data_IF_454896866218
#
_entry.id   IF_454896866218
#
_cell.length_a   1.000
_cell.length_b   1.000
_cell.length_c   1.000
_cell.angle_alpha   90.00
_cell.angle_beta   90.00
_cell.angle_gamma   90.00
#
_symmetry.space_group_name_H-M   'P 1'
#
loop_
_entity.id
_entity.type
_entity.pdbx_description
1 polymer ?
#
# COMPACT_ATOMS: atom_id res chain seq x y z
N UNK A 1 -31.02 -12.24 -28.97
CA UNK A 1 -31.86 -12.54 -28.22
C UNK A 1 -32.19 -13.59 -27.74
N UNK A 2 -31.18 -14.14 -26.46
CA UNK A 2 -31.53 -14.90 -25.67
C UNK A 2 -32.01 -14.79 -24.35
N UNK A 3 -33.31 -15.64 -24.03
CA UNK A 3 -34.24 -15.52 -22.73
C UNK A 3 -33.31 -16.57 -21.58
N UNK A 4 -33.99 -16.09 -20.63
CA UNK A 4 -33.46 -16.96 -19.48
C UNK A 4 -34.57 -17.25 -18.72
N UNK A 5 -34.96 -18.60 -18.59
CA UNK A 5 -36.00 -19.36 -17.79
C UNK A 5 -35.81 -19.09 -16.44
N UNK A 6 -37.29 -18.95 -15.54
CA UNK A 6 -36.97 -18.98 -14.63
C UNK A 6 -37.30 -20.67 -14.09
N UNK A 7 -36.46 -20.79 -12.57
CA UNK A 7 -36.36 -21.88 -12.30
C UNK A 7 -36.86 -21.18 -10.59
N UNK A 8 -37.88 -21.75 -10.28
CA UNK A 8 -39.01 -21.90 -8.95
C UNK A 8 -38.89 -23.04 -8.12
N UNK A 9 -37.92 -23.26 -7.13
CA UNK A 9 -38.43 -24.52 -6.37
C UNK A 9 -39.77 -25.13 -5.63
N UNK A 10 -40.70 -25.68 -6.27
CA UNK A 10 -41.71 -25.94 -5.20
C UNK A 10 -41.68 -26.84 -4.31
N UNK A 11 -41.43 -26.58 -3.02
CA UNK A 11 -42.44 -26.84 -1.93
C UNK A 11 -41.49 -25.85 -0.83
N UNK A 12 -42.96 -25.26 -0.35
CA UNK A 12 -42.90 -23.82 1.01
C UNK A 12 -43.78 -25.10 2.00
N UNK A 13 -43.28 -25.45 3.11
CA UNK A 13 -44.26 -25.88 4.18
C UNK A 13 -45.41 -24.64 4.49
N UNK A 14 -46.75 -25.27 4.31
CA UNK A 14 -47.77 -24.48 4.84
C UNK A 14 -47.73 -23.59 5.99
N UNK A 15 -47.15 -22.31 6.38
CA UNK A 15 -47.72 -21.10 7.79
C UNK A 15 -47.61 -20.39 7.30
N UNK A 16 -49.13 -19.78 7.78
CA UNK A 16 -49.82 -18.31 7.24
C UNK A 16 -49.04 -17.41 7.93
N UNK A 17 -47.73 -16.70 6.76
CA UNK A 17 -47.12 -15.41 7.36
C UNK A 17 -47.50 -14.79 6.01
N UNK A 18 -48.51 -13.54 6.20
CA UNK A 18 -48.98 -12.62 4.96
C UNK A 18 -47.45 -11.93 4.80
N UNK A 19 -46.95 -12.22 3.76
CA UNK A 19 -46.04 -11.36 2.87
C UNK A 19 -46.89 -10.08 2.67
N UNK A 20 -46.71 -9.01 3.64
CA UNK A 20 -46.78 -7.45 2.64
C UNK A 20 -46.05 -6.72 2.44
N UNK A 21 -46.21 -6.21 0.85
CA UNK A 21 -45.40 -4.99 -0.38
C UNK A 21 -44.27 -4.61 0.17
N UNK A 22 -43.34 -5.01 1.55
CA UNK A 22 -42.58 -3.92 1.45
C UNK A 22 -41.37 -4.96 1.86
N UNK A 23 -40.59 -4.61 0.78
CA UNK A 23 -39.17 -5.28 -0.05
C UNK A 23 -38.02 -4.09 -0.38
N UNK A 24 -37.14 -3.71 0.00
CA UNK A 24 -35.68 -3.16 -0.23
C UNK A 24 -34.93 -4.03 -0.38
N UNK A 25 -34.66 -3.83 -2.19
CA UNK A 25 -33.20 -4.69 -2.14
C UNK A 25 -32.29 -3.33 -2.11
N UNK A 26 -30.98 -3.83 -1.62
CA UNK A 26 -29.52 -2.81 -1.38
C UNK A 26 -28.13 -3.60 -2.12
N UNK A 27 -28.11 -3.36 -3.27
CA UNK A 27 -27.47 -3.88 -4.03
C UNK A 27 -25.72 -3.39 -4.23
N UNK A 28 -25.29 -4.11 -3.32
CA UNK A 28 -23.82 -3.41 -2.96
C UNK A 28 -22.60 -4.74 -3.43
N UNK A 29 -21.56 -4.79 -4.22
CA UNK A 29 -20.82 -5.65 -4.44
C UNK A 29 -20.82 -6.98 -3.76
N UNK A 30 -21.69 -7.74 -4.76
CA UNK A 30 -21.66 -8.95 -4.67
C UNK A 30 -22.80 -9.50 -3.39
N UNK A 31 -23.40 -8.92 -2.79
CA UNK A 31 -24.17 -9.22 -1.49
C UNK A 31 -25.64 -8.57 -2.13
N UNK A 32 -27.09 -9.87 -1.91
CA UNK A 32 -28.29 -9.09 -1.70
C UNK A 32 -28.59 -9.29 -0.47
N UNK A 33 -29.03 -7.75 0.20
CA UNK A 33 -29.69 -8.15 1.91
C UNK A 33 -30.82 -7.60 1.41
N UNK A 34 -32.01 -8.35 1.98
CA UNK A 34 -33.27 -8.18 2.11
C UNK A 34 -33.89 -7.78 3.30
N UNK A 35 -34.21 -6.35 3.52
CA UNK A 35 -35.18 -5.52 4.97
C UNK A 35 -36.70 -6.10 4.86
N UNK A 36 -36.96 -7.31 5.59
CA UNK A 36 -38.63 -7.23 5.85
C UNK A 36 -39.26 -6.55 7.44
N UNK A 37 -40.26 -5.99 7.67
CA UNK A 37 -40.66 -5.67 8.69
C UNK A 37 -42.20 -5.44 9.00
N UNK A 38 -42.29 -6.38 10.45
CA UNK A 38 -43.85 -6.49 10.69
C UNK A 38 -44.53 -5.35 11.19
N UNK A 39 -45.70 -5.19 11.20
CA UNK A 39 -46.38 -4.25 11.73
C UNK A 39 -46.63 -3.93 13.84
N UNK A 40 -45.47 -4.50 14.46
CA UNK A 40 -44.79 -3.83 15.71
C UNK A 40 -43.59 -3.79 15.83
N UNK A 41 -43.14 -3.08 14.33
CA UNK A 41 -41.68 -2.69 14.68
C UNK A 41 -40.64 -4.00 14.21
N UNK A 42 -40.83 -4.99 14.05
CA UNK A 42 -39.39 -5.67 13.82
C UNK A 42 -38.98 -6.04 12.49
N UNK A 43 -37.85 -5.83 12.44
CA UNK A 43 -37.12 -5.84 11.39
C UNK A 43 -36.26 -7.19 11.05
N UNK A 44 -36.48 -7.85 10.32
CA UNK A 44 -35.92 -9.11 10.20
C UNK A 44 -35.15 -9.12 8.89
N UNK A 45 -33.95 -9.67 8.80
CA UNK A 45 -32.60 -9.49 7.74
C UNK A 45 -32.89 -11.05 7.73
N UNK A 46 -32.93 -10.93 6.14
CA UNK A 46 -32.20 -11.91 4.83
C UNK A 46 -31.39 -12.03 4.42
N UNK A 47 -29.97 -12.13 4.71
CA UNK A 47 -28.96 -12.94 3.89
C UNK A 47 -28.94 -13.60 2.67
N UNK A 48 -29.58 -13.04 1.63
CA UNK A 48 -29.12 -13.54 0.03
C UNK A 48 -27.83 -13.78 -0.25
N UNK A 49 -26.37 -14.91 -0.01
CA UNK A 49 -25.63 -14.78 -0.27
C UNK A 49 -25.65 -15.52 -1.88
N UNK A 50 -24.67 -14.99 -2.96
CA UNK A 50 -25.13 -15.76 -4.04
C UNK A 50 -23.44 -15.97 -4.40
N UNK A 51 -22.80 -17.17 -3.60
CA UNK A 51 -21.61 -18.14 -3.73
C UNK A 51 -21.95 -19.35 -3.43
N UNK A 52 -21.58 -19.96 -4.49
CA UNK A 52 -21.66 -21.44 -4.36
C UNK A 52 -20.65 -22.01 -3.36
N UNK A 53 -20.88 -23.24 -3.01
CA UNK A 53 -19.95 -23.51 -1.37
C UNK A 53 -19.93 -22.48 -0.30
N UNK A 54 -20.54 -23.12 1.12
CA UNK A 54 -20.13 -23.23 1.93
C UNK A 54 -21.95 -23.29 2.51
N UNK A 55 -22.54 -24.75 3.65
CA UNK A 55 -23.42 -24.67 4.58
C UNK A 55 -23.96 -23.14 5.34
N UNK A 56 -24.75 -23.29 5.24
CA UNK A 56 -25.57 -22.15 6.10
C UNK A 56 -25.93 -22.09 7.44
N UNK A 57 -24.70 -21.17 8.20
CA UNK A 57 -25.03 -20.97 9.41
C UNK A 57 -25.67 -19.72 9.64
N UNK A 58 -27.23 -20.20 9.81
CA UNK A 58 -28.26 -19.51 10.85
C UNK A 58 -28.21 -18.87 11.90
N UNK A 59 -26.88 -17.49 12.02
CA UNK A 59 -26.92 -16.68 13.49
C UNK A 59 -27.75 -15.75 13.24
N UNK A 60 -29.13 -16.59 14.59
CA UNK A 60 -29.71 -15.21 15.33
C UNK A 60 -29.27 -14.38 15.98
N UNK A 61 -28.55 -13.26 15.72
CA UNK A 61 -28.06 -12.38 16.14
C UNK A 61 -29.39 -11.16 16.96
N UNK A 62 -29.49 -11.02 17.66
CA UNK A 62 -30.96 -10.20 19.09
C UNK A 62 -30.06 -8.99 19.24
N UNK A 63 -29.89 -7.96 18.00
CA UNK A 63 -29.58 -6.83 18.23
C UNK A 63 -30.77 -5.69 19.20
N UNK A 64 -30.89 -5.92 19.66
CA UNK A 64 -32.19 -5.17 20.76
C UNK A 64 -31.64 -3.86 21.50
N UNK A 65 -30.54 -3.29 20.88
CA UNK A 65 -29.55 -2.18 21.33
C UNK A 65 -29.05 -1.67 20.28
N UNK A 66 -29.00 -1.43 19.00
CA UNK A 66 -27.96 -1.03 18.25
C UNK A 66 -28.52 -0.51 17.26
N UNK A 67 -29.36 -0.43 16.88
CA UNK A 67 -30.13 0.45 15.37
C UNK A 67 -31.50 1.07 16.10
N UNK A 68 -31.31 2.52 16.65
CA UNK A 68 -32.53 3.61 16.47
C UNK A 68 -33.26 3.67 14.99
N UNK A 69 -34.29 2.96 14.90
CA UNK A 69 -35.33 3.06 13.62
C UNK A 69 -35.93 4.36 14.29
N UNK A 70 -36.01 5.01 13.68
CA UNK A 70 -37.65 6.21 13.71
C UNK A 70 -38.06 6.44 12.16
N UNK A 71 -39.42 6.69 12.28
CA UNK A 71 -40.30 7.07 10.83
C UNK A 71 -40.73 8.57 11.17
N UNK A 72 -40.44 9.12 9.74
CA UNK A 72 -41.00 10.78 9.68
C UNK A 72 -42.16 10.27 8.50
N UNK A 73 -43.39 10.28 9.06
CA UNK A 73 -44.52 10.44 8.02
C UNK A 73 -44.98 12.04 7.43
N UNK A 74 -45.00 12.61 6.16
CA UNK A 74 -44.99 13.87 5.70
C UNK A 74 -46.12 13.09 5.47
N UNK A 75 -47.23 14.22 5.94
CA UNK A 75 -48.89 14.24 5.99
C UNK A 75 -49.27 14.19 4.14
N UNK A 76 -48.88 15.43 3.75
CA UNK A 76 -48.78 16.00 2.74
C UNK A 76 -48.67 14.97 1.51
N UNK A 77 -47.52 14.69 1.39
CA UNK A 77 -47.24 13.66 0.32
C UNK A 77 -47.49 12.11 0.46
N UNK A 78 -47.94 11.72 1.59
CA UNK A 78 -47.99 10.07 1.83
C UNK A 78 -46.65 9.49 2.27
N UNK A 79 -45.60 10.00 2.21
CA UNK A 79 -44.66 9.24 1.84
C UNK A 79 -43.46 8.83 3.08
N UNK A 80 -43.12 7.95 3.95
CA UNK A 80 -42.89 7.58 4.55
C UNK A 80 -41.31 7.04 4.94
N UNK A 81 -40.62 7.69 5.26
CA UNK A 81 -38.76 7.60 5.26
C UNK A 81 -38.68 7.08 6.56
N UNK A 82 -37.45 5.87 6.10
CA UNK A 82 -36.93 4.88 7.21
C UNK A 82 -35.48 5.67 7.54
N UNK A 83 -35.14 5.80 8.80
CA UNK A 83 -33.40 6.19 8.68
C UNK A 83 -32.82 5.02 9.59
N UNK A 84 -31.89 4.33 9.14
CA UNK A 84 -31.00 3.31 9.69
C UNK A 84 -29.46 4.24 10.42
N UNK A 85 -28.82 3.76 11.41
CA UNK A 85 -27.87 4.35 12.39
C UNK A 85 -27.39 3.14 13.10
N UNK A 86 -25.78 2.64 12.12
CA UNK A 86 -25.45 1.46 12.99
C UNK A 86 -24.86 2.08 14.13
N UNK A 87 -24.31 1.96 15.15
CA UNK A 87 -24.22 1.95 16.41
C UNK A 87 -22.57 1.52 16.24
N UNK A 88 -21.27 2.06 16.19
CA UNK A 88 -20.12 1.48 16.58
C UNK A 88 -19.69 1.87 18.10
N UNK A 89 -19.34 0.98 18.87
CA UNK A 89 -19.39 1.23 20.94
C UNK A 89 -17.94 2.09 20.78
N UNK A 90 -17.78 3.50 21.27
CA UNK A 90 -17.41 3.27 22.95
C UNK A 90 -17.36 4.70 23.68
N UNK A 91 -18.08 5.10 24.45
CA UNK A 91 -17.85 5.94 25.85
C UNK A 91 -17.43 7.40 25.16
N UNK A 92 -18.13 8.37 25.67
CA UNK A 92 -18.16 9.13 26.84
C UNK A 92 -19.43 10.05 26.91
N UNK A 93 -20.39 10.03 27.52
CA UNK A 93 -21.49 10.84 27.81
C UNK A 93 -21.08 12.08 28.39
N UNK A 94 -21.40 13.38 27.66
CA UNK A 94 -21.22 14.94 27.86
C UNK A 94 -22.41 15.50 27.00
N UNK A 95 -23.53 15.58 28.48
CA UNK A 95 -24.60 16.36 28.15
C UNK A 95 -24.65 17.83 27.67
N UNK A 96 -25.28 18.40 26.37
CA UNK A 96 -25.16 19.80 25.88
C UNK A 96 -24.02 20.07 25.00
N UNK A 97 -24.16 20.04 23.40
CA UNK A 97 -23.16 20.88 22.86
C UNK A 97 -23.86 21.24 21.57
N UNK A 98 -24.02 22.14 21.31
CA UNK A 98 -25.05 22.77 20.06
C UNK A 98 -23.98 22.36 18.63
N UNK A 99 -23.51 21.49 18.37
CA UNK A 99 -22.52 21.89 17.27
C UNK A 99 -22.68 20.33 16.24
N UNK A 100 -23.58 20.31 15.62
CA UNK A 100 -24.09 19.26 14.68
C UNK A 100 -23.35 19.03 13.26
N UNK A 101 -22.37 19.69 13.21
CA UNK A 101 -21.41 20.28 11.96
C UNK A 101 -20.31 19.17 12.19
N UNK A 102 -19.74 18.82 13.14
CA UNK A 102 -18.09 18.87 13.64
C UNK A 102 -17.98 17.29 13.28
N UNK A 103 -19.45 16.17 13.48
CA UNK A 103 -19.43 15.13 13.25
C UNK A 103 -19.52 14.23 11.83
N UNK A 104 -19.38 15.15 10.70
CA UNK A 104 -19.49 14.52 9.40
C UNK A 104 -17.85 15.22 8.67
N UNK A 105 -17.32 16.06 9.52
CA UNK A 105 -15.73 16.16 9.32
C UNK A 105 -15.09 15.27 9.46
N UNK A 106 -15.28 14.40 10.29
CA UNK A 106 -14.08 13.19 11.23
C UNK A 106 -14.70 11.72 10.37
N UNK A 107 -16.13 11.83 9.94
CA UNK A 107 -16.26 10.62 9.14
C UNK A 107 -15.88 10.93 7.70
N UNK A 108 -15.80 11.90 6.88
CA UNK A 108 -15.10 12.57 5.53
C UNK A 108 -13.47 11.85 5.72
N UNK A 109 -12.45 11.60 7.06
CA UNK A 109 -11.49 11.98 7.10
C UNK A 109 -11.35 10.51 7.79
N UNK A 110 -12.18 9.36 8.50
CA UNK A 110 -11.99 8.82 9.03
C UNK A 110 -12.11 7.45 7.48
N UNK A 111 -12.77 7.87 6.58
CA UNK A 111 -12.84 6.35 5.33
C UNK A 111 -11.96 6.78 4.48
N UNK A 112 -10.52 7.07 4.68
CA UNK A 112 -9.59 6.66 3.87
C UNK A 112 -8.50 6.01 4.80
N UNK A 113 -8.56 4.76 5.39
CA UNK A 113 -7.80 3.73 5.82
C UNK A 113 -7.16 3.23 4.86
N UNK A 114 -5.84 3.99 4.34
CA UNK A 114 -4.87 3.47 3.60
C UNK A 114 -4.87 1.53 3.61
N UNK A 115 -5.29 1.71 1.84
CA UNK A 115 -5.35 -0.05 1.50
C UNK A 115 -4.85 -0.02 0.18
N UNK A 116 -4.42 1.11 -0.68
CA UNK A 116 -3.72 1.12 -1.94
C UNK A 116 -2.02 1.08 -1.50
N UNK A 117 -0.93 0.28 -1.91
CA UNK A 117 0.55 0.40 -2.04
C UNK A 117 0.72 1.44 -2.56
N UNK A 118 1.42 2.70 -2.06
CA UNK A 118 1.93 4.22 -2.55
C UNK A 118 3.54 3.85 -3.35
N UNK A 119 3.90 5.22 -4.02
CA UNK A 119 5.03 5.34 -4.55
C UNK A 119 5.50 4.85 -3.36
N UNK A 120 5.60 5.53 -2.03
CA UNK A 120 6.82 5.51 -0.91
C UNK A 120 7.01 4.37 -0.37
N UNK A 121 5.95 3.14 -0.09
CA UNK A 121 5.70 1.87 0.16
C UNK A 121 6.89 0.61 -0.67
N UNK A 122 6.65 1.13 -2.03
CA UNK A 122 7.62 0.34 -2.76
C UNK A 122 8.84 1.16 -2.92
N UNK A 123 9.34 2.16 -2.42
CA UNK A 123 11.03 2.59 -2.81
C UNK A 123 11.80 2.66 -1.36
N UNK A 124 11.03 3.51 -0.54
CA UNK A 124 11.66 4.06 0.58
C UNK A 124 11.99 3.05 1.93
N UNK A 125 11.09 2.00 2.35
CA UNK A 125 11.41 1.19 2.96
C UNK A 125 11.74 -0.24 2.42
N UNK A 126 11.82 -0.59 1.07
CA UNK A 126 12.76 -1.41 0.94
C UNK A 126 13.92 -0.96 0.35
N UNK A 127 14.69 0.14 0.10
CA UNK A 127 15.94 0.27 -0.67
C UNK A 127 16.72 0.75 0.79
N UNK A 128 15.83 1.29 1.78
CA UNK A 128 16.72 1.58 3.11
C UNK A 128 16.98 0.12 4.33
N UNK A 129 16.18 -1.02 3.57
CA UNK A 129 16.60 -2.52 3.92
C UNK A 129 17.43 -2.92 3.18
N UNK A 130 17.85 -2.44 1.58
CA UNK A 130 18.47 -3.18 0.84
C UNK A 130 19.91 -2.37 0.94
N UNK A 131 19.72 -1.08 1.29
CA UNK A 131 21.12 -0.21 1.64
C UNK A 131 21.75 -0.80 2.88
N UNK A 132 20.87 -1.21 4.10
CA UNK A 132 21.43 -1.72 5.66
C UNK A 132 22.05 -3.44 5.18
N UNK A 133 21.63 -3.73 3.96
CA UNK A 133 21.96 -5.21 3.72
C UNK A 133 23.31 -5.22 2.74
N UNK A 134 23.44 -4.11 1.75
CA UNK A 134 24.59 -3.70 0.99
C UNK A 134 26.10 -3.29 1.58
N UNK A 135 25.36 -2.58 2.87
CA UNK A 135 26.98 -2.32 3.73
C UNK A 135 26.94 -3.79 4.46
N UNK A 136 26.43 -4.71 5.27
CA UNK A 136 27.12 -5.87 5.78
C UNK A 136 27.10 -6.65 4.83
N UNK A 137 26.98 -7.30 3.44
CA UNK A 137 27.37 -7.39 2.59
C UNK A 137 29.03 -7.35 2.24
N UNK A 138 29.01 -5.85 2.21
CA UNK A 138 30.60 -5.09 1.97
C UNK A 138 31.31 -5.13 3.03
N UNK A 139 30.99 -5.00 4.13
CA UNK A 139 31.80 -5.83 5.32
C UNK A 139 32.22 -7.35 5.52
N UNK A 140 31.30 -8.30 5.29
CA UNK A 140 31.37 -9.35 5.20
C UNK A 140 32.64 -10.04 4.17
N UNK A 141 32.41 -8.96 2.87
CA UNK A 141 33.55 -9.16 1.83
C UNK A 141 35.22 -8.10 2.23
N UNK A 142 34.81 -7.39 2.86
CA UNK A 142 36.31 -7.12 3.88
C UNK A 142 36.90 -7.77 4.06
N UNK A 143 36.48 -8.52 5.52
CA UNK A 143 36.81 -9.38 6.66
C UNK A 143 36.95 -10.43 5.59
N UNK A 144 36.26 -11.28 4.55
CA UNK A 144 36.96 -11.88 3.71
C UNK A 144 38.35 -11.97 2.98
N UNK A 145 39.21 -10.92 2.40
CA UNK A 145 40.12 -10.92 2.37
C UNK A 145 40.92 -9.89 3.30
N UNK A 146 41.15 -10.08 4.73
CA UNK A 146 41.60 -9.66 5.60
C UNK A 146 41.46 -8.39 5.89
N UNK A 147 40.99 -7.40 5.57
CA UNK A 147 41.03 -5.66 5.14
C UNK A 147 42.10 -5.41 4.24
N UNK A 148 42.51 -6.15 3.09
CA UNK A 148 42.88 -5.91 2.25
C UNK A 148 42.15 -5.26 1.17
N UNK A 149 42.01 -4.34 1.42
CA UNK A 149 40.48 -3.51 0.12
C UNK A 149 41.24 -3.53 -1.23
N UNK A 150 42.46 -3.92 -1.22
CA UNK A 150 42.74 -3.47 -2.55
C UNK A 150 42.38 -4.57 -3.76
N UNK A 151 42.36 -5.96 -2.83
CA UNK A 151 41.65 -7.50 -4.03
C UNK A 151 40.26 -7.12 -3.90
N UNK A 152 39.37 -5.80 -3.49
CA UNK A 152 38.33 -5.85 -4.10
C UNK A 152 37.45 -5.02 -4.30
N UNK A 153 38.15 -3.69 -4.22
CA UNK A 153 37.78 -2.21 -4.32
C UNK A 153 37.32 -1.92 -5.81
N UNK A 154 38.19 -2.66 -6.43
CA UNK A 154 38.11 -2.03 -7.86
C UNK A 154 37.41 -3.27 -8.72
N UNK A 155 37.32 -4.65 -8.05
CA UNK A 155 36.81 -5.89 -8.81
C UNK A 155 35.30 -4.95 -9.34
N UNK A 156 35.51 -6.11 -10.94
CA UNK A 156 34.70 -5.91 -11.65
C UNK A 156 33.91 -7.50 -12.41
N UNK A 157 33.06 -7.96 -12.96
CA UNK A 157 32.14 -9.18 -13.16
C UNK A 157 33.13 -9.14 -14.68
N UNK A 158 33.20 -8.54 -16.03
CA UNK A 158 33.92 -8.22 -16.91
C UNK A 158 34.38 -6.91 -17.16
N UNK A 159 34.95 -6.86 -18.06
CA UNK A 159 36.25 -5.89 -19.17
C UNK A 159 35.39 -4.16 -19.13
N UNK A 160 34.20 -4.38 -19.43
CA UNK A 160 33.38 -3.30 -20.09
C UNK A 160 32.35 -2.56 -18.93
N UNK A 161 32.19 -3.50 -17.99
CA UNK A 161 31.45 -3.36 -16.46
C UNK A 161 31.81 -2.41 -15.22
N UNK A 162 31.25 -1.38 -15.16
CA UNK A 162 31.60 -0.79 -14.18
C UNK A 162 31.95 -1.28 -12.87
N UNK A 163 33.20 -1.05 -11.92
CA UNK A 163 33.68 -2.09 -11.34
C UNK A 163 33.12 -2.01 -9.78
N UNK A 164 33.02 -2.11 -8.31
CA UNK A 164 32.33 -2.00 -7.51
C UNK A 164 32.49 -0.71 -6.64
N UNK A 165 33.33 0.04 -7.14
CA UNK A 165 32.82 1.77 -6.34
C UNK A 165 31.60 1.98 -7.27
N UNK A 166 31.81 1.95 -8.21
CA UNK A 166 31.25 2.09 -9.39
C UNK A 166 29.44 1.94 -9.27
N UNK A 167 29.01 0.57 -8.61
CA UNK A 167 28.06 -0.08 -8.47
C UNK A 167 27.69 0.82 -7.55
N UNK A 168 28.53 0.92 -6.39
CA UNK A 168 27.43 1.25 -4.96
C UNK A 168 27.37 3.51 -5.32
N UNK A 169 28.32 3.59 -6.31
CA UNK A 169 27.45 4.99 -6.55
C UNK A 169 26.63 4.85 -7.39
N UNK A 170 26.20 4.17 -8.37
CA UNK A 170 25.00 4.04 -8.48
C UNK A 170 23.68 3.64 -7.60
N UNK A 171 24.02 2.54 -7.20
CA UNK A 171 22.67 2.21 -5.96
C UNK A 171 22.30 3.66 -5.26
N UNK A 172 23.43 4.21 -4.40
CA UNK A 172 23.31 5.78 -4.16
C UNK A 172 22.82 6.56 -5.08
N UNK A 173 23.43 6.71 -5.88
CA UNK A 173 22.32 8.24 -7.13
C UNK A 173 21.16 7.51 -7.43
N UNK A 174 20.96 6.41 -7.60
CA UNK A 174 19.38 6.53 -7.96
C UNK A 174 18.56 6.43 -6.84
N UNK A 175 18.74 5.81 -5.68
CA UNK A 175 18.28 5.81 -4.70
C UNK A 175 17.56 7.54 -4.28
N UNK A 176 18.81 8.45 -4.50
CA UNK A 176 18.80 9.86 -4.29
C UNK A 176 18.10 10.62 -5.13
N UNK A 177 18.22 10.57 -6.38
CA UNK A 177 17.56 10.81 -7.75
C UNK A 177 16.04 10.54 -7.32
N UNK A 178 15.41 9.60 -6.58
CA UNK A 178 14.23 9.46 -5.91
C UNK A 178 13.65 10.66 -5.25
N UNK A 179 15.06 10.97 -4.23
CA UNK A 179 14.30 12.28 -3.73
C UNK A 179 14.10 13.22 -4.01
N UNK A 180 15.36 13.47 -5.14
CA UNK A 180 15.44 14.81 -5.81
C UNK A 180 14.44 15.14 -6.63
N UNK A 181 13.98 13.93 -7.24
CA UNK A 181 13.04 14.23 -8.50
C UNK A 181 11.55 14.20 -8.68
N UNK A 182 11.45 13.00 -7.53
CA UNK A 182 10.09 12.68 -6.91
C UNK A 182 9.70 13.58 -5.89
N UNK A 183 10.27 13.71 -4.82
CA UNK A 183 10.22 13.83 -3.45
C UNK A 183 10.05 15.60 -3.70
N UNK A 184 10.78 16.18 -4.83
CA UNK A 184 11.43 17.55 -4.80
C UNK A 184 12.34 18.49 -3.97
N UNK A 185 13.36 17.50 -3.14
CA UNK A 185 14.36 17.73 -2.10
C UNK A 185 15.46 18.52 -3.67
N UNK A 186 16.67 19.62 -2.95
CA UNK A 186 17.22 20.02 -3.18
C UNK A 186 18.12 19.06 -3.71
N UNK A 187 19.08 19.09 -4.96
CA UNK A 187 19.85 18.19 -5.08
C UNK A 187 21.08 18.59 -4.85
N UNK A 188 21.54 17.30 -3.90
CA UNK A 188 22.99 17.03 -2.62
C UNK A 188 23.99 16.24 -3.64
N UNK A 189 24.85 17.13 -4.33
CA UNK A 189 25.78 16.50 -5.02
C UNK A 189 26.81 15.82 -4.17
N UNK A 190 26.56 14.44 -4.51
CA UNK A 190 27.63 13.38 -3.98
C UNK A 190 29.15 13.32 -5.52
N UNK A 191 29.95 13.68 -5.04
CA UNK A 191 31.26 13.63 -5.57
C UNK A 191 31.31 11.91 -5.71
N UNK A 192 32.11 11.66 -6.90
CA UNK A 192 32.22 10.29 -6.51
C UNK A 192 33.58 9.72 -7.21
N UNK A 193 34.47 9.98 -5.46
CA UNK A 193 35.89 10.57 -5.43
C UNK A 193 35.82 9.46 -3.87
N UNK A 194 35.25 8.18 -4.29
CA UNK A 194 35.46 7.35 -3.04
C UNK A 194 36.55 6.22 -3.86
N UNK A 195 37.74 5.92 -2.86
CA UNK A 195 38.73 5.23 -2.96
C UNK A 195 38.97 3.71 -2.17
N UNK A 196 38.08 4.00 -1.11
CA UNK A 196 38.44 2.81 0.08
C UNK A 196 36.77 2.46 0.16
N UNK A 197 36.77 1.28 1.26
CA UNK A 197 35.55 0.91 2.14
C UNK A 197 34.99 1.90 3.02
N UNK A 198 35.82 2.77 3.83
CA UNK A 198 35.52 3.53 4.50
C UNK A 198 34.28 4.74 3.76
N UNK A 199 35.20 5.73 2.30
CA UNK A 199 34.12 6.16 1.51
C UNK A 199 32.76 5.72 1.08
N UNK A 200 32.95 4.39 0.69
CA UNK A 200 31.90 3.62 0.50
C UNK A 200 30.72 3.53 1.38
N UNK A 201 31.19 3.06 2.90
CA UNK A 201 30.23 3.32 3.97
C UNK A 201 29.44 4.76 4.04
N UNK A 202 30.63 5.58 4.03
CA UNK A 202 30.32 7.28 4.36
C UNK A 202 28.89 7.70 3.40
N UNK A 203 29.07 7.00 1.72
CA UNK A 203 28.42 7.17 1.15
C UNK A 203 26.68 6.55 0.88
N UNK A 204 26.75 4.57 1.65
CA UNK A 204 26.14 4.29 1.99
C UNK A 204 25.15 4.69 2.99
N UNK A 205 25.56 5.10 4.06
CA UNK A 205 25.22 6.38 5.22
C UNK A 205 24.22 7.42 4.41
N UNK A 206 25.17 8.42 4.18
CA UNK A 206 24.97 9.77 3.47
C UNK A 206 23.18 9.69 2.59
N UNK A 207 23.16 8.12 2.22
CA UNK A 207 22.23 7.99 1.31
C UNK A 207 20.49 7.35 2.37
N UNK A 208 21.19 6.42 3.27
CA UNK A 208 20.44 6.21 4.31
C UNK A 208 19.74 7.47 5.09
N UNK A 209 20.21 8.48 5.39
CA UNK A 209 19.85 9.67 6.06
C UNK A 209 18.76 10.48 5.15
N UNK A 210 19.43 10.53 4.05
CA UNK A 210 18.58 11.44 2.92
C UNK A 210 17.07 10.64 2.86
N UNK A 211 16.77 9.06 3.27
CA UNK A 211 15.95 8.38 2.87
C UNK A 211 15.08 8.12 4.12
N UNK A 212 15.89 8.24 5.22
CA UNK A 212 14.63 8.23 6.49
C UNK A 212 14.15 9.28 6.67
N UNK A 213 14.92 10.70 6.19
CA UNK A 213 14.52 12.09 6.44
C UNK A 213 13.23 12.13 5.34
N UNK A 214 12.70 11.50 4.43
CA UNK A 214 12.19 11.54 3.42
C UNK A 214 10.38 11.24 4.14
N UNK A 215 9.91 12.31 3.87
CA UNK A 215 8.05 12.43 4.70
C UNK A 215 7.43 11.68 3.90
N UNK A 216 6.68 9.97 3.88
CA UNK A 216 6.07 9.88 3.05
C UNK A 216 4.75 10.73 2.23
N UNK A 217 4.49 11.58 2.71
CA UNK A 217 3.35 12.54 1.62
C UNK A 217 4.08 13.45 0.80
N UNK A 218 5.20 13.89 0.90
CA UNK A 218 6.31 14.01 -0.11
C UNK A 218 6.30 12.86 -1.77
N UNK A 219 6.12 11.73 -1.67
CA UNK A 219 5.97 10.29 -2.39
C UNK A 219 4.58 10.08 -2.89
N UNK A 220 3.89 10.27 -1.64
CA UNK A 220 2.50 10.32 -2.22
C UNK A 220 1.59 11.36 -2.68
N UNK A 221 0.69 10.04 -3.47
CA UNK A 221 -0.17 11.27 -4.68
C UNK A 221 0.81 11.99 -5.40
N UNK A 222 2.30 11.50 -6.04
CA UNK A 222 2.87 12.24 -6.95
C UNK A 222 2.80 11.28 -7.99
N UNK A 223 1.88 10.27 -8.01
CA UNK A 223 1.58 9.29 -9.03
C UNK A 223 1.62 9.78 -10.87
N UNK A 224 1.40 10.81 -10.76
CA UNK A 224 0.85 11.49 -12.37
C UNK A 224 1.56 13.12 -12.39
N UNK A 225 2.98 12.93 -11.29
CA UNK A 225 3.39 14.51 -11.60
C UNK A 225 4.13 14.30 -12.77
N UNK A 226 4.69 15.32 -13.30
CA UNK A 226 5.68 14.89 -14.50
C UNK A 226 6.89 15.25 -14.22
N UNK A 227 7.90 14.28 -14.47
CA UNK A 227 9.43 14.24 -13.91
C UNK A 227 9.77 14.38 -15.79
N UNK A 228 11.35 15.75 -15.47
CA UNK A 228 12.17 15.86 -16.50
C UNK A 228 13.68 15.00 -16.47
N UNK A 229 14.07 14.18 -16.95
CA UNK A 229 15.10 13.58 -17.38
C UNK A 229 15.93 14.08 -18.25
N UNK A 230 16.85 14.69 -18.11
CA UNK A 230 18.35 15.12 -19.30
C UNK A 230 19.13 13.74 -19.05
N UNK A 231 18.68 13.08 -20.49
CA UNK A 231 19.66 12.36 -21.03
C UNK A 231 20.68 12.78 -22.56
N UNK A 232 21.42 12.96 -21.94
CA UNK A 232 22.70 13.57 -23.20
C UNK A 232 21.74 14.98 -23.50
N UNK A 233 21.73 15.42 -24.89
CA UNK A 233 21.45 16.61 -25.09
C UNK A 233 19.58 16.62 -25.24
N UNK A 234 18.91 15.41 -24.72
CA UNK A 234 16.99 15.19 -24.88
C UNK A 234 16.67 15.44 -23.59
N UNK A 235 15.72 15.79 -23.60
CA UNK A 235 14.91 16.38 -22.35
C UNK A 235 13.91 14.96 -22.62
N UNK A 236 13.37 14.03 -21.53
CA UNK A 236 12.55 13.30 -21.32
C UNK A 236 11.65 13.43 -20.14
N UNK A 237 10.49 13.81 -20.55
CA UNK A 237 9.28 13.82 -19.77
C UNK A 237 8.46 12.98 -19.72
N UNK A 238 8.37 12.31 -18.20
CA UNK A 238 7.49 10.96 -17.67
C UNK A 238 6.84 11.09 -16.79
N UNK A 239 5.79 10.17 -16.18
CA UNK A 239 5.33 10.50 -15.19
C UNK A 239 5.98 9.53 -14.08
N UNK A 240 5.77 10.29 -12.60
CA UNK A 240 6.80 10.08 -11.86
C UNK A 240 6.46 8.39 -11.33
N UNK A 241 5.33 7.69 -11.06
CA UNK A 241 5.08 6.06 -11.24
C UNK A 241 5.77 5.98 -12.43
N UNK A 242 5.62 6.07 -13.39
CA UNK A 242 6.94 5.40 -14.48
C UNK A 242 7.74 5.57 -14.39
N UNK A 243 8.46 6.57 -13.92
CA UNK A 243 10.19 6.72 -13.38
C UNK A 243 10.58 6.22 -12.46
N UNK A 244 9.79 5.66 -11.50
CA UNK A 244 10.41 5.02 -10.21
C UNK A 244 10.28 3.10 -10.73
N UNK A 245 8.70 2.93 -11.17
CA UNK A 245 8.52 1.75 -11.83
C UNK A 245 9.66 0.99 -13.20
N UNK A 246 9.70 1.60 -13.61
CA UNK A 246 10.63 1.62 -14.96
C UNK A 246 11.82 1.99 -14.82
N UNK A 247 12.03 3.05 -14.09
CA UNK A 247 14.07 3.28 -14.25
C UNK A 247 14.55 2.85 -12.81
N UNK A 248 14.02 3.75 -11.96
CA UNK A 248 14.40 3.70 -10.39
C UNK A 248 14.50 2.27 -10.11
N UNK A 249 13.21 1.57 -9.33
CA UNK A 249 13.32 0.57 -8.99
C UNK A 249 14.35 -0.74 -10.26
N UNK A 250 14.29 -0.92 -10.86
CA UNK A 250 15.14 -1.57 -11.49
C UNK A 250 16.56 -1.16 -11.63
N UNK A 251 17.17 0.27 -11.70
CA UNK A 251 18.32 0.65 -11.87
C UNK A 251 19.25 0.18 -10.24
N UNK A 252 18.35 0.50 -9.14
CA UNK A 252 18.66 0.34 -7.57
C UNK A 252 19.26 -1.22 -7.76
N UNK A 253 17.87 -2.00 -7.99
CA UNK A 253 18.31 -3.29 -7.60
C UNK A 253 19.55 -4.26 -8.30
N UNK A 254 19.64 -3.49 -9.59
CA UNK A 254 20.82 -3.92 -10.75
C UNK A 254 21.90 -3.58 -10.43
N UNK A 255 22.25 -3.22 -9.57
CA UNK A 255 23.03 -2.34 -9.24
C UNK A 255 23.92 -3.02 -7.79
N UNK A 256 22.56 -3.21 -7.06
CA UNK A 256 22.78 -4.10 -5.66
C UNK A 256 22.99 -5.51 -6.26
N UNK A 257 22.56 -5.93 -6.82
CA UNK A 257 22.81 -7.19 -7.32
C UNK A 257 24.02 -7.53 -7.59
N UNK A 258 24.59 -6.45 -8.83
CA UNK A 258 25.90 -6.67 -8.97
C UNK A 258 26.65 -6.36 -8.29
N UNK A 259 26.68 -5.57 -7.49
CA UNK A 259 27.81 -5.49 -6.26
C UNK A 259 27.93 -6.21 -5.09
N UNK A 260 26.48 -7.42 -5.18
CA UNK A 260 26.71 -8.79 -4.35
C UNK A 260 27.16 -9.98 -5.43
N UNK A 261 27.22 -9.71 -6.66
CA UNK A 261 27.72 -10.54 -8.00
C UNK A 261 29.14 -10.41 -7.99
N UNK A 262 29.96 -9.24 -7.67
CA UNK A 262 31.32 -9.15 -7.99
C UNK A 262 31.81 -9.86 -6.74
N UNK A 263 31.65 -9.35 -4.98
CA UNK A 263 32.20 -9.82 -4.22
C UNK A 263 32.08 -11.33 -4.24
N UNK A 264 30.76 -11.84 -4.77
CA UNK A 264 30.92 -13.34 -4.85
C UNK A 264 31.63 -14.03 -5.91
N UNK A 265 32.02 -13.16 -7.41
CA UNK A 265 32.68 -13.75 -7.94
C UNK A 265 34.36 -13.63 -7.81
N UNK A 266 34.76 -12.98 -6.52
CA UNK A 266 36.06 -12.85 -5.64
C UNK A 266 36.00 -13.76 -4.97
N UNK A 267 35.01 -14.28 -4.39
CA UNK A 267 35.33 -15.72 -3.55
C UNK A 267 34.62 -15.27 -1.92
N UNK A 268 34.21 -14.25 -2.41
CA UNK A 268 33.58 -13.89 -0.77
C UNK A 268 32.11 -14.82 -0.65
N UNK A 269 32.06 -15.45 0.68
CA UNK A 269 31.15 -16.37 0.86
C UNK A 269 29.74 -15.65 1.42
N UNK A 270 29.33 -14.76 0.31
CA UNK A 270 27.58 -14.16 0.43
C UNK A 270 26.78 -14.94 -0.12
N UNK A 271 25.71 -14.70 0.22
CA UNK A 271 24.67 -15.65 0.02
C UNK A 271 22.91 -15.16 -0.18
N UNK A 272 22.47 -15.97 -0.64
CA UNK A 272 21.01 -14.66 -0.57
C UNK A 272 20.21 -14.43 0.60
N UNK A 273 20.50 -15.44 1.46
CA UNK A 273 20.21 -14.55 3.50
C UNK A 273 20.72 -13.06 3.42
N UNK A 274 22.46 -12.85 2.98
CA UNK A 274 22.91 -11.68 3.32
C UNK A 274 22.24 -10.68 2.45
N UNK A 275 21.56 -10.79 0.98
CA UNK A 275 20.57 -10.39 -0.06
C UNK A 275 19.84 -9.92 0.44
N UNK A 276 18.85 -10.28 1.54
CA UNK A 276 17.70 -10.57 1.58
C UNK A 276 17.59 -9.70 3.08
N UNK A 277 18.62 -9.66 3.85
CA UNK A 277 19.03 -8.67 4.94
C UNK A 277 18.42 -9.51 6.41
N UNK A 278 18.87 -11.23 5.88
CA UNK A 278 18.50 -11.63 6.92
C UNK A 278 19.31 -12.45 7.91
N UNK A 279 20.29 -11.80 7.71
CA UNK A 279 21.89 -12.24 8.67
C UNK A 279 22.49 -10.51 8.99
#
# INVERSE_FOLDING_TARGET
>A
MIRINNYLPTHIPSSPLFLHKNFLMLNNLGFSMGLAWDRTGHVHFLCLSALPFYPFLLAHVNLRGLMRVWTTMDKEEKRQTVHLFTTSLFIHRQPHSKNKHLSIYLLKHIHQSKMSITLYDITVPPFLKQLKSLSKILAKGLSHVNNDESKLIHARLIEDQGDLVFQIQRVSETAKGLAVRVAGLADVVFEDNETDFAGLYTRINRTIEILEALPASTLNDKEAAEITLNIGDAEHKLQAKDYVLYAVIPNFYFHVTTAYSILRKEGVPVGKGDYLGRT
#
